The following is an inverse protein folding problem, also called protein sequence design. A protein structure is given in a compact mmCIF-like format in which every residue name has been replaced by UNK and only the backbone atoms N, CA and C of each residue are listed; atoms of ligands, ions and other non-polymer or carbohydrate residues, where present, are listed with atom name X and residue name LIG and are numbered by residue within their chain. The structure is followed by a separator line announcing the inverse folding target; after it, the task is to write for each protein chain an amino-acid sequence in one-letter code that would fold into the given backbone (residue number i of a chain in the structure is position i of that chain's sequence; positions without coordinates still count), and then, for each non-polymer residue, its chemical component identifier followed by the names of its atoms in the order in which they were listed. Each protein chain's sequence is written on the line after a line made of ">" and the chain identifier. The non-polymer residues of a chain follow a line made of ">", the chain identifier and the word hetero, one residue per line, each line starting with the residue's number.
data_IF_692980086260
#
_entry.id   IF_692980086260
#
_cell.length_a   1.000
_cell.length_b   1.000
_cell.length_c   1.000
_cell.angle_alpha   90.00
_cell.angle_beta   90.00
_cell.angle_gamma   90.00
#
_symmetry.space_group_name_H-M   'P 1'
#
loop_
_entity.id
_entity.type
_entity.pdbx_description
1 polymer ?
#
# COMPACT_ATOMS: atom_id res chain seq x y z
N UNK A 1 3.69 4.05 -23.44
CA UNK A 1 3.33 3.25 -21.64
C UNK A 1 1.94 3.25 -22.03
N UNK A 2 1.98 2.16 -21.55
CA UNK A 2 0.74 1.89 -20.12
C UNK A 2 0.42 2.21 -19.45
N UNK A 3 -0.72 2.88 -18.60
CA UNK A 3 -0.60 3.06 -17.43
C UNK A 3 -1.01 1.59 -16.79
N UNK A 4 -0.42 1.66 -15.42
CA UNK A 4 -0.39 0.56 -14.76
C UNK A 4 -1.92 0.10 -14.23
N UNK A 5 -2.46 -0.97 -14.47
CA UNK A 5 -3.88 -1.22 -14.24
C UNK A 5 -4.22 -1.38 -12.40
N UNK A 6 -5.29 -0.87 -12.11
CA UNK A 6 -5.91 -1.42 -10.54
C UNK A 6 -5.18 -2.11 -10.21
N UNK A 7 -5.59 -3.59 -10.92
CA UNK A 7 -5.44 -4.47 -10.36
C UNK A 7 -3.24 -5.13 -9.96
N UNK A 8 -2.47 -3.93 -10.82
CA UNK A 8 -1.38 -4.10 -10.62
C UNK A 8 -0.70 -3.15 -10.05
N UNK A 9 -1.61 -2.36 -9.29
CA UNK A 9 -1.14 -0.97 -8.16
C UNK A 9 -1.95 -1.47 -6.71
N UNK A 10 -2.66 -2.53 -7.04
CA UNK A 10 -3.21 -3.08 -5.80
C UNK A 10 -2.63 -4.46 -5.07
N UNK A 11 -1.69 -4.85 -5.97
CA UNK A 11 -0.89 -6.43 -6.09
C UNK A 11 0.67 -5.44 -5.30
N UNK A 12 1.04 -4.65 -6.14
CA UNK A 12 2.16 -4.31 -5.74
C UNK A 12 1.85 -3.68 -4.18
N UNK A 13 0.92 -3.09 -3.68
CA UNK A 13 0.89 -2.55 -2.09
C UNK A 13 0.66 -3.68 -1.61
N UNK A 14 -0.01 -5.03 -2.28
CA UNK A 14 0.06 -6.26 -0.82
C UNK A 14 1.08 -6.57 -0.71
N UNK A 15 2.35 -6.75 -1.64
CA UNK A 15 3.05 -6.87 -1.63
C UNK A 15 4.54 -6.10 -0.88
N UNK A 16 4.06 -5.29 -0.79
CA UNK A 16 4.95 -4.33 -0.27
C UNK A 16 5.28 -4.05 1.45
N UNK A 17 4.37 -4.64 2.44
CA UNK A 17 4.33 -4.66 3.65
C UNK A 17 4.03 -6.31 4.26
N UNK A 18 4.69 -7.26 3.52
CA UNK A 18 4.67 -8.48 3.81
C UNK A 18 6.26 -8.63 4.90
N UNK A 19 6.07 -9.38 5.79
CA UNK A 19 5.22 -9.83 6.32
C UNK A 19 3.74 -9.55 6.61
N UNK A 20 3.18 -8.51 7.10
CA UNK A 20 2.36 -8.03 7.76
C UNK A 20 1.08 -8.00 6.86
N UNK A 21 0.07 -8.81 7.25
CA UNK A 21 -1.30 -8.51 6.56
C UNK A 21 -1.78 -6.92 5.96
N UNK A 22 -2.02 -7.11 4.79
CA UNK A 22 -2.20 -5.93 3.83
C UNK A 22 -3.00 -5.86 3.26
N UNK A 23 -4.21 -5.45 3.60
CA UNK A 23 -5.49 -5.72 2.65
C UNK A 23 -5.91 -4.28 1.88
N UNK A 24 -6.18 -4.31 1.09
CA UNK A 24 -6.04 -3.19 -0.40
C UNK A 24 -7.76 -3.54 -0.61
N UNK A 25 -8.65 -2.45 -0.97
CA UNK A 25 -9.72 -2.48 -1.45
C UNK A 25 -10.28 -1.32 -2.46
N UNK A 26 -10.90 -1.67 -3.16
CA UNK A 26 -11.46 -0.30 -4.11
C UNK A 26 -12.44 0.77 -3.32
N UNK A 27 -11.93 1.77 -2.85
CA UNK A 27 -13.04 3.02 -2.54
C UNK A 27 -13.11 4.14 -3.36
N UNK A 28 -13.93 4.90 -2.96
CA UNK A 28 -14.31 5.95 -3.52
C UNK A 28 -14.83 5.89 -5.04
N UNK A 29 -15.49 5.12 -5.00
CA UNK A 29 -16.65 4.39 -5.92
C UNK A 29 -15.09 4.32 -7.08
N UNK A 30 -14.39 3.32 -7.11
CA UNK A 30 -13.05 2.92 -7.68
C UNK A 30 -12.20 3.92 -8.00
N UNK A 31 -12.02 5.34 -7.39
CA UNK A 31 -10.92 6.31 -7.57
C UNK A 31 -9.98 6.14 -6.98
N UNK A 32 -9.76 5.40 -6.19
CA UNK A 32 -8.66 4.80 -4.84
C UNK A 32 -8.71 3.77 -4.38
N UNK A 33 -7.72 3.17 -3.63
CA UNK A 33 -7.48 2.41 -2.81
C UNK A 33 -7.49 2.64 -1.48
N UNK A 34 -8.32 1.67 -0.62
CA UNK A 34 -8.21 1.60 1.28
C UNK A 34 -7.13 0.83 1.44
N UNK A 35 -5.96 1.27 1.88
CA UNK A 35 -5.11 0.32 2.26
C UNK A 35 -5.09 0.40 3.90
N UNK A 36 -4.96 -0.86 4.57
CA UNK A 36 -5.29 -1.10 5.52
C UNK A 36 -4.11 -2.68 5.98
N UNK A 37 -3.15 -1.97 6.94
CA UNK A 37 -2.19 -2.85 7.70
C UNK A 37 -2.61 -3.15 9.04
N UNK A 38 -2.69 -4.50 9.08
CA UNK A 38 -2.58 -4.99 10.68
C UNK A 38 -0.94 -5.12 11.04
N UNK A 39 -0.97 -5.44 12.03
CA UNK A 39 0.39 -5.41 13.14
C UNK A 39 0.70 -6.80 12.95
N UNK A 40 1.42 -7.40 13.86
CA UNK A 40 1.57 -9.23 14.27
C UNK A 40 0.62 -9.40 15.02
N UNK A 41 0.26 -8.91 15.79
CA UNK A 41 -1.14 -8.98 16.42
C UNK A 41 -2.54 -9.07 15.80
N UNK A 42 -2.58 -8.74 14.14
CA UNK A 42 -3.64 -8.46 13.83
C UNK A 42 -4.52 -7.48 13.78
N UNK A 43 -4.19 -6.44 14.39
CA UNK A 43 -4.94 -5.23 14.82
C UNK A 43 -4.62 -4.36 13.77
N UNK A 44 -5.47 -3.20 13.09
CA UNK A 44 -5.16 -2.61 12.23
C UNK A 44 -4.55 -1.27 12.79
N UNK A 45 -3.03 -1.46 12.34
CA UNK A 45 -2.10 -0.53 12.99
C UNK A 45 -2.10 1.03 11.91
N UNK A 46 -2.72 0.80 10.46
CA UNK A 46 -2.22 1.89 9.89
C UNK A 46 -3.42 2.22 8.86
N UNK A 47 -4.31 2.96 8.07
CA UNK A 47 -5.16 2.83 7.30
C UNK A 47 -4.80 4.00 6.57
N UNK A 48 -4.81 4.24 5.13
CA UNK A 48 -4.98 5.41 4.18
C UNK A 48 -5.63 4.74 2.91
N UNK A 49 -6.73 6.10 2.55
CA UNK A 49 -6.57 6.38 0.96
C UNK A 49 -5.76 6.64 0.29
N UNK A 50 -5.75 6.22 -1.01
CA UNK A 50 -4.72 7.03 -2.28
C UNK A 50 -5.54 6.59 -3.38
N UNK A 51 -5.33 7.81 -4.06
CA UNK A 51 -5.85 8.21 -5.26
C UNK A 51 -5.51 7.45 -6.45
N UNK A 52 -6.14 6.46 -7.66
CA UNK A 52 -5.40 5.81 -8.41
C UNK A 52 -4.51 6.97 -9.22
N UNK A 53 -5.25 7.53 -9.58
CA UNK A 53 -4.82 8.68 -10.37
C UNK A 53 -3.26 9.15 -10.12
N UNK A 54 -2.87 9.23 -8.74
CA UNK A 54 -1.52 9.15 -8.96
C UNK A 54 -0.51 8.21 -8.80
N UNK A 55 -0.80 7.04 -8.59
CA UNK A 55 -0.75 5.94 -8.59
C UNK A 55 -0.24 5.22 -10.34
N UNK A 56 -0.23 5.71 -11.36
CA UNK A 56 -0.69 5.19 -12.53
C UNK A 56 0.38 4.79 -13.56
N UNK A 57 1.92 5.75 -12.85
CA UNK A 57 3.30 5.60 -13.44
C UNK A 57 4.02 5.05 -12.78
N UNK A 58 4.99 3.32 -12.66
CA UNK A 58 5.70 2.92 -11.99
C UNK A 58 6.35 3.61 -11.19
N UNK A 59 7.02 4.88 -11.20
CA UNK A 59 7.87 5.73 -10.27
C UNK A 59 6.81 6.27 -9.34
N UNK A 60 5.91 6.84 -9.63
CA UNK A 60 5.22 7.03 -8.84
C UNK A 60 4.25 6.04 -7.73
N UNK A 61 4.11 5.16 -8.21
CA UNK A 61 3.97 3.87 -7.32
C UNK A 61 4.92 3.61 -6.51
N UNK A 62 5.88 3.28 -6.65
CA UNK A 62 7.09 3.02 -6.53
C UNK A 62 7.26 4.33 -5.03
N UNK A 63 7.45 5.13 -5.13
CA UNK A 63 7.57 6.34 -4.51
C UNK A 63 6.44 6.47 -3.64
N UNK A 64 5.31 6.42 -3.89
CA UNK A 64 4.37 6.24 -2.87
C UNK A 64 4.29 5.13 -1.97
N UNK A 65 4.67 3.81 -2.56
CA UNK A 65 4.34 2.77 -1.70
C UNK A 65 5.73 3.28 -0.33
N UNK A 66 7.14 3.49 -1.23
CA UNK A 66 7.90 3.64 0.08
C UNK A 66 7.85 4.58 1.34
N UNK A 67 7.19 6.13 0.52
CA UNK A 67 6.42 6.74 1.49
C UNK A 67 5.45 5.98 2.69
N UNK A 68 4.71 5.05 2.37
CA UNK A 68 4.08 4.71 3.34
C UNK A 68 4.59 3.52 4.16
N UNK A 69 5.63 3.01 3.53
CA UNK A 69 6.29 1.83 4.38
C UNK A 69 6.68 2.81 5.81
N UNK A 70 7.41 3.79 4.77
CA UNK A 70 8.20 4.71 6.18
C UNK A 70 7.20 5.19 7.18
N UNK A 71 6.31 5.53 6.78
CA UNK A 71 4.52 5.98 8.02
C UNK A 71 4.81 4.77 8.51
N UNK A 72 4.58 3.85 8.47
CA UNK A 72 4.50 2.16 9.05
C UNK A 72 5.48 2.07 9.80
N UNK A 73 7.06 2.48 9.46
CA UNK A 73 8.18 2.01 10.21
C UNK A 73 8.51 3.41 11.25
N UNK A 74 7.55 4.27 10.84
CA UNK A 74 8.14 5.54 11.93
C UNK A 74 6.68 5.17 13.36
N UNK A 75 5.64 4.44 13.16
CA UNK A 75 4.74 3.84 13.75
C UNK A 75 5.10 3.21 14.90
N UNK A 76 6.29 2.26 14.61
CA UNK A 76 7.07 1.40 15.55
C UNK A 76 6.41 0.26 15.05
N UNK A 77 6.12 -0.29 13.96
CA UNK A 77 5.39 -1.24 13.49
C UNK A 77 7.02 -2.25 12.47
N UNK A 78 7.38 -3.21 13.14
CA UNK A 78 8.54 -3.82 12.18
C UNK A 78 7.80 -5.06 11.10
N UNK A 79 7.87 -4.78 10.10
CA UNK A 79 8.02 -5.50 8.95
C UNK A 79 8.99 -5.56 8.13
N UNK A 80 9.89 -5.64 7.60
CA UNK A 80 11.31 -6.22 7.02
C UNK A 80 10.69 -7.21 5.83
N UNK A 81 10.35 -6.52 4.91
CA UNK A 81 10.05 -8.08 4.37
C UNK A 81 11.06 -8.80 3.00
N UNK A 82 12.56 -7.57 3.49
CA UNK A 82 13.25 -7.85 2.45
C UNK A 82 14.63 -8.05 2.80
N UNK A 83 15.29 -8.75 2.15
CA UNK A 83 16.73 -8.45 2.88
C UNK A 83 18.05 -7.38 2.15
#
# INVERSE_FOLDING_TARGET
>A
MADLTNGEIMDAFKKAFVPLECFVKIGDYGNAIDLSVRDANGVQAYHKQIPFSILRNEQALDTAIENERDVVRAKGIKFDARP
#
